data_IF_351883347754
#
_entry.id   IF_351883347754
#
_cell.length_a   1.000
_cell.length_b   1.000
_cell.length_c   1.000
_cell.angle_alpha   90.00
_cell.angle_beta   90.00
_cell.angle_gamma   90.00
#
_symmetry.space_group_name_H-M   'P 1'
#
loop_
_entity.id
_entity.type
_entity.pdbx_description
1 polymer ?
#
# COMPACT_ATOMS: atom_id res chain seq x y z
N UNK A 1 -16.30 12.25 5.88
CA UNK A 1 -18.37 12.92 5.09
C UNK A 1 -17.76 14.26 4.93
N UNK A 2 -17.61 15.29 6.09
CA UNK A 2 -17.32 16.87 6.20
C UNK A 2 -15.97 17.43 4.67
N UNK A 3 -15.23 16.11 4.84
CA UNK A 3 -13.69 17.02 3.81
C UNK A 3 -13.94 16.60 2.52
N UNK A 4 -14.88 15.32 2.35
CA UNK A 4 -15.24 15.31 0.65
C UNK A 4 -16.43 16.62 0.36
N UNK A 5 -17.44 17.00 1.17
CA UNK A 5 -18.21 18.07 1.28
C UNK A 5 -17.47 19.61 1.00
N UNK A 6 -16.31 19.81 1.65
CA UNK A 6 -15.81 20.87 2.14
C UNK A 6 -15.07 20.89 0.05
N UNK A 7 -14.54 20.00 -0.35
CA UNK A 7 -14.08 19.50 -1.10
C UNK A 7 -14.79 19.85 -2.46
N UNK A 8 -16.20 19.06 -2.48
CA UNK A 8 -17.61 19.38 -3.47
C UNK A 8 -17.42 20.87 -3.21
N UNK A 9 -17.30 21.37 -2.93
CA UNK A 9 -17.69 23.01 -2.51
C UNK A 9 -16.81 23.65 -3.06
N UNK A 10 -16.06 23.54 -3.01
CA UNK A 10 -14.54 24.31 -3.71
C UNK A 10 -14.56 23.83 -5.38
N UNK A 11 -15.07 22.45 -5.51
CA UNK A 11 -15.14 22.75 -6.98
C UNK A 11 -16.61 23.39 -7.72
N UNK A 12 -17.47 23.78 -6.85
CA UNK A 12 -18.66 24.49 -7.22
C UNK A 12 -20.05 23.13 -7.63
N UNK A 13 -19.42 21.85 -6.95
CA UNK A 13 -20.12 20.71 -6.75
C UNK A 13 -20.79 20.46 -5.70
N UNK A 14 -22.33 19.25 -5.28
CA UNK A 14 -22.89 19.10 -4.16
C UNK A 14 -23.11 17.89 -4.03
N UNK A 15 -22.67 17.07 -5.01
CA UNK A 15 -22.94 15.76 -4.82
C UNK A 15 -21.94 14.99 -5.71
N UNK A 16 -21.05 13.67 -5.10
CA UNK A 16 -20.45 13.02 -5.15
C UNK A 16 -20.95 10.87 -5.32
N UNK A 17 -20.70 10.35 -5.98
CA UNK A 17 -21.33 8.88 -6.13
C UNK A 17 -19.87 8.00 -6.32
N UNK A 18 -19.15 7.67 -5.04
CA UNK A 18 -18.18 7.04 -5.09
C UNK A 18 -17.99 5.63 -4.60
N UNK A 19 -17.37 4.73 -6.14
CA UNK A 19 -17.30 3.38 -5.67
C UNK A 19 -16.21 2.66 -5.72
N UNK A 20 -15.13 3.32 -6.45
CA UNK A 20 -13.89 2.75 -5.99
C UNK A 20 -13.67 2.47 -4.96
N UNK A 21 -12.62 1.49 -4.63
CA UNK A 21 -12.45 0.61 -3.42
C UNK A 21 -11.76 1.61 -2.30
N UNK A 22 -10.77 2.41 -2.84
CA UNK A 22 -9.71 3.06 -1.69
C UNK A 22 -10.84 3.74 -1.45
N UNK A 23 -11.58 4.97 -2.31
CA UNK A 23 -12.96 5.35 -1.43
C UNK A 23 -13.67 4.92 -0.52
N UNK A 24 -14.27 4.01 -1.02
CA UNK A 24 -15.16 3.58 -0.34
C UNK A 24 -14.74 2.83 1.12
N UNK A 25 -13.47 2.32 1.07
CA UNK A 25 -13.27 1.42 2.16
C UNK A 25 -12.67 3.40 3.25
N UNK A 26 -11.84 3.85 2.75
CA UNK A 26 -11.57 4.86 3.25
C UNK A 26 -12.51 5.82 3.79
N UNK A 27 -13.68 6.42 3.49
CA UNK A 27 -15.14 6.50 4.05
C UNK A 27 -16.52 5.77 5.11
N UNK A 28 -15.61 4.74 4.89
CA UNK A 28 -16.63 3.66 5.57
C UNK A 28 -15.56 3.11 6.56
N UNK A 29 -14.35 3.84 6.74
CA UNK A 29 -13.76 3.18 8.05
C UNK A 29 -13.36 1.93 7.55
N UNK A 30 -13.26 1.36 6.33
CA UNK A 30 -12.59 0.14 6.27
C UNK A 30 -13.10 -0.80 5.70
N UNK A 31 -14.15 -0.78 5.33
CA UNK A 31 -15.45 -1.84 4.66
C UNK A 31 -14.97 -1.74 3.01
N UNK A 32 -14.66 -2.89 2.72
CA UNK A 32 -13.59 -3.37 1.50
C UNK A 32 -14.71 -3.41 0.17
N UNK A 33 -16.39 -3.88 0.42
CA UNK A 33 -17.57 -4.07 -0.10
C UNK A 33 -17.03 -4.87 -1.86
N UNK A 34 -15.89 -5.58 -1.33
CA UNK A 34 -15.70 -6.34 -2.68
C UNK A 34 -16.16 -7.99 -3.08
N UNK A 35 -15.86 -8.06 -4.11
CA UNK A 35 -16.47 -9.88 -3.89
C UNK A 35 -15.28 -10.14 -5.16
N UNK A 36 -14.84 -9.26 -6.15
CA UNK A 36 -13.95 -9.97 -7.38
C UNK A 36 -12.18 -9.01 -6.46
N UNK A 37 -11.62 -9.88 -6.04
CA UNK A 37 -10.43 -9.43 -5.69
C UNK A 37 -9.70 -8.26 -6.70
N UNK A 38 -10.01 -8.24 -7.63
CA UNK A 38 -9.21 -7.78 -9.13
C UNK A 38 -9.27 -6.29 -9.19
N UNK A 39 -10.96 -6.34 -8.41
CA UNK A 39 -11.60 -4.98 -9.28
C UNK A 39 -11.00 -3.80 -8.20
N UNK A 40 -11.23 -2.80 -9.31
CA UNK A 40 -10.69 -1.37 -8.26
C UNK A 40 -12.28 -0.66 -7.93
N UNK A 41 -13.27 -1.04 -8.30
CA UNK A 41 -14.18 -1.31 -7.70
C UNK A 41 -15.56 -2.33 -7.05
N UNK A 42 -15.85 -1.34 -5.53
CA UNK A 42 -16.79 -2.45 -5.12
C UNK A 42 -18.14 -2.72 -5.77
N UNK A 43 -18.97 -3.42 -4.94
CA UNK A 43 -20.13 -3.63 -5.15
C UNK A 43 -21.26 -2.82 -4.67
N UNK A 44 -20.61 -1.98 -3.69
CA UNK A 44 -21.35 -0.48 -3.25
C UNK A 44 -20.66 1.05 -3.34
N UNK A 45 -21.25 2.21 -3.46
CA UNK A 45 -21.09 3.39 -3.63
C UNK A 45 -21.59 4.23 -2.21
N UNK A 46 -20.03 5.21 -2.22
CA UNK A 46 -20.76 6.48 -1.00
C UNK A 46 -21.28 7.19 -1.97
N UNK A 47 -22.70 7.80 -1.58
CA UNK A 47 -23.20 9.22 -2.22
C UNK A 47 -23.78 10.01 -1.10
N UNK A 48 -22.67 11.08 -1.60
CA UNK A 48 -22.55 12.32 -0.49
C UNK A 48 -23.13 13.19 -1.20
N UNK A 49 -24.31 14.11 -0.80
CA UNK A 49 -24.49 15.10 -0.80
C UNK A 49 -24.86 16.55 0.15
N UNK A 50 -25.55 17.41 0.47
CA UNK A 50 -25.76 18.63 1.19
C UNK A 50 -25.98 17.79 2.63
N UNK A 51 -27.25 17.15 1.91
CA UNK A 51 -27.63 16.45 3.34
C UNK A 51 -27.66 14.65 3.52
N UNK A 52 -27.37 14.38 2.49
CA UNK A 52 -27.62 13.08 2.32
C UNK A 52 -25.68 12.12 2.20
N UNK A 53 -25.70 11.20 2.74
CA UNK A 53 -24.56 10.34 3.00
C UNK A 53 -25.14 9.12 3.29
N UNK A 54 -25.54 7.94 2.28
CA UNK A 54 -25.84 6.84 1.70
C UNK A 54 -24.91 6.05 1.45
N UNK A 55 -25.11 4.29 1.56
CA UNK A 55 -24.47 3.34 0.66
C UNK A 55 -25.63 3.15 -0.11
N UNK A 56 -25.27 3.02 -1.34
CA UNK A 56 -26.26 2.80 -2.71
C UNK A 56 -25.78 1.32 -3.52
N UNK A 57 -26.08 0.52 -3.45
CA UNK A 57 -25.51 -1.43 -3.50
C UNK A 57 -26.95 -1.68 -4.06
N UNK A 58 -26.97 -3.38 -4.06
CA UNK A 58 -27.84 -4.01 -4.70
C UNK A 58 -28.20 -4.92 -3.46
N UNK A 59 -29.56 -5.29 -3.77
CA UNK A 59 -30.47 -5.87 -2.76
C UNK A 59 -29.81 -7.79 -2.25
N UNK A 60 -28.83 -8.14 -3.43
CA UNK A 60 -28.00 -8.97 -3.12
C UNK A 60 -27.17 -9.11 -2.13
N UNK A 61 -26.63 -7.59 -1.59
CA UNK A 61 -25.52 -7.26 -1.30
C UNK A 61 -25.61 -6.48 0.18
N UNK A 62 -26.58 -5.86 0.09
CA UNK A 62 -27.23 -5.38 1.22
C UNK A 62 -27.42 -5.79 2.50
N UNK A 63 -27.86 -6.92 2.72
CA UNK A 63 -27.79 -7.04 4.02
C UNK A 63 -26.70 -7.45 4.50
N UNK A 64 -25.66 -8.38 3.96
CA UNK A 64 -24.19 -8.93 3.83
C UNK A 64 -23.63 -7.50 4.28
N UNK A 65 -23.31 -6.39 3.71
CA UNK A 65 -23.09 -4.74 3.64
C UNK A 65 -23.37 -4.34 5.18
N UNK A 66 -24.81 -4.27 5.34
CA UNK A 66 -25.34 -4.07 6.90
C UNK A 66 -25.09 -4.50 7.63
N UNK A 67 -24.51 -6.31 8.20
CA UNK A 67 -24.43 -6.57 9.29
C UNK A 67 -22.80 -6.96 9.11
N UNK A 68 -22.35 -6.93 7.95
CA UNK A 68 -20.40 -7.12 8.24
C UNK A 68 -19.51 -5.54 8.21
N UNK A 69 -19.53 -5.30 7.19
CA UNK A 69 -18.77 -4.12 6.15
C UNK A 69 -18.98 -2.61 7.01
N UNK A 70 -20.30 -2.54 7.15
CA UNK A 70 -20.74 -1.84 7.92
C UNK A 70 -21.21 -1.81 8.96
N UNK A 71 -21.36 -3.26 10.01
CA UNK A 71 -21.48 -3.17 11.09
C UNK A 71 -21.11 -2.13 12.15
N UNK A 72 -22.33 -1.11 13.37
CA UNK A 72 -21.98 -0.05 13.72
C UNK A 72 -21.68 1.03 13.22
N UNK A 73 -21.66 1.24 11.54
CA UNK A 73 -21.63 2.42 10.93
C UNK A 73 -23.26 2.74 10.79
N UNK A 74 -23.70 4.43 11.38
CA UNK A 74 -24.84 4.55 10.88
C UNK A 74 -25.05 5.13 9.42
N UNK A 75 -25.04 4.11 8.58
CA UNK A 75 -25.19 4.33 7.03
C UNK A 75 -26.63 3.97 6.68
N UNK A 76 -27.57 4.82 5.86
CA UNK A 76 -28.82 4.39 5.41
C UNK A 76 -28.35 3.72 4.18
N UNK A 77 -29.04 2.25 3.74
CA UNK A 77 -28.32 1.43 2.34
C UNK A 77 -29.57 2.18 1.69
N UNK A 78 -29.35 2.08 0.55
CA UNK A 78 -30.35 2.11 -0.76
C UNK A 78 -30.05 1.05 -1.97
N UNK A 79 -30.80 -0.28 -2.16
CA UNK A 79 -30.64 -1.60 -2.88
C UNK A 79 -31.78 -1.02 -3.58
N UNK A 80 -31.41 -1.44 -4.84
CA UNK A 80 -31.79 -2.05 -5.40
C UNK A 80 -31.65 -3.13 -6.46
N UNK A 81 -32.60 -4.20 -6.75
CA UNK A 81 -32.23 -5.33 -8.18
C UNK A 81 -31.10 -5.43 -8.77
N UNK A 82 -29.79 -5.97 -8.73
CA UNK A 82 -29.00 -6.30 -9.68
C UNK A 82 -28.98 -5.60 -10.87
N UNK A 83 -29.87 -6.11 -11.58
CA UNK A 83 -30.47 -5.84 -13.15
C UNK A 83 -31.04 -4.60 -13.48
N UNK A 84 -31.62 -4.09 -11.96
CA UNK A 84 -31.58 -2.35 -12.16
C UNK A 84 -30.58 -1.91 -11.14
N UNK A 85 -29.12 -2.11 -11.37
CA UNK A 85 -28.34 -1.23 -10.87
C UNK A 85 -28.60 0.52 -10.83
N UNK A 86 -29.02 0.98 -10.05
CA UNK A 86 -28.87 2.58 -9.63
C UNK A 86 -27.46 2.91 -10.33
N UNK A 87 -27.53 3.82 -11.46
CA UNK A 87 -26.44 4.67 -11.86
C UNK A 87 -26.09 5.66 -11.65
N UNK A 88 -24.85 5.95 -11.42
CA UNK A 88 -24.32 7.94 -10.88
C UNK A 88 -25.59 8.72 -11.83
N UNK A 89 -26.04 9.62 -10.15
CA UNK A 89 -26.85 10.46 -10.16
C UNK A 89 -26.32 11.64 -11.43
N UNK A 90 -27.22 12.29 -12.06
CA UNK A 90 -26.85 13.31 -13.70
C UNK A 90 -26.29 13.96 -12.07
N UNK A 91 -25.35 14.79 -12.55
CA UNK A 91 -24.79 15.43 -12.52
C UNK A 91 -23.74 15.38 -10.96
N UNK A 92 -23.85 14.34 -10.42
CA UNK A 92 -23.05 14.20 -9.07
C UNK A 92 -21.35 13.49 -9.88
N UNK A 93 -20.71 14.36 -9.14
CA UNK A 93 -19.19 14.03 -9.22
C UNK A 93 -18.39 12.90 -8.76
N UNK A 94 -17.92 11.64 -9.87
CA UNK A 94 -17.09 10.49 -9.60
C UNK A 94 -15.89 10.41 -8.73
N UNK A 95 -15.15 9.08 -8.67
CA UNK A 95 -14.19 9.00 -8.13
C UNK A 95 -13.07 9.75 -9.19
N UNK A 96 -13.18 9.66 -10.47
CA UNK A 96 -12.32 10.07 -11.26
C UNK A 96 -12.41 11.64 -11.34
N UNK A 97 -13.26 12.35 -10.97
CA UNK A 97 -13.52 14.00 -11.02
C UNK A 97 -12.96 14.04 -9.76
N UNK A 98 -12.74 13.77 -9.06
CA UNK A 98 -12.37 14.18 -7.55
C UNK A 98 -10.46 13.29 -7.62
N UNK A 99 -10.37 12.93 -8.03
CA UNK A 99 -9.22 11.54 -7.60
C UNK A 99 -8.05 12.54 -7.26
N UNK A 100 -7.80 13.55 -7.30
CA UNK A 100 -6.45 14.08 -7.01
C UNK A 100 -6.34 14.99 -6.51
N UNK A 101 -7.52 15.31 -5.80
CA UNK A 101 -7.86 16.15 -3.97
C UNK A 101 -8.42 14.75 -3.04
N UNK A 102 -9.42 13.93 -3.41
CA UNK A 102 -9.50 12.62 -2.71
C UNK A 102 -8.26 11.87 -1.99
N UNK A 103 -7.12 12.16 -2.77
CA UNK A 103 -6.28 11.05 -2.83
C UNK A 103 -5.72 11.97 -1.55
N UNK A 104 -4.97 13.72 -2.25
CA UNK A 104 -4.36 14.21 -0.78
C UNK A 104 -5.51 14.17 0.20
N UNK A 105 -6.45 14.33 0.30
CA UNK A 105 -7.61 14.32 1.89
C UNK A 105 -7.09 12.47 2.17
N UNK A 106 -7.17 11.42 1.60
CA UNK A 106 -7.37 10.17 2.23
C UNK A 106 -6.09 9.81 2.59
N UNK A 107 -4.25 10.37 2.21
CA UNK A 107 -3.56 10.36 2.61
C UNK A 107 -2.87 10.89 3.78
N UNK A 108 -3.88 11.36 4.48
CA UNK A 108 -3.72 11.76 5.84
C UNK A 108 -4.45 11.17 6.55
N UNK A 109 -4.41 9.98 7.25
CA UNK A 109 -4.87 8.98 8.04
C UNK A 109 -5.42 9.76 9.20
N UNK A 110 -6.36 9.09 9.64
CA UNK A 110 -6.64 9.54 10.99
C UNK A 110 -6.18 8.48 12.44
N UNK A 111 -5.95 8.65 13.35
CA UNK A 111 -5.46 8.10 14.65
C UNK A 111 -5.70 6.73 14.48
N UNK A 112 -7.05 6.45 14.15
CA UNK A 112 -7.83 4.83 14.15
C UNK A 112 -6.63 4.08 12.96
N UNK A 113 -6.85 5.22 12.11
CA UNK A 113 -5.86 4.43 10.50
C UNK A 113 -4.50 4.02 11.65
N UNK A 114 -3.82 4.74 11.99
CA UNK A 114 -2.23 4.53 12.66
C UNK A 114 -2.23 3.37 13.67
N UNK A 115 -3.62 3.03 14.48
CA UNK A 115 -3.69 1.91 15.32
C UNK A 115 -3.57 0.46 13.82
N UNK A 116 -4.20 0.70 13.39
CA UNK A 116 -4.86 0.32 12.13
C UNK A 116 -3.62 -0.38 11.25
N UNK A 117 -2.71 0.86 10.84
CA UNK A 117 -1.76 0.62 9.96
C UNK A 117 -0.54 -0.05 11.01
N UNK A 118 0.15 0.05 12.46
CA UNK A 118 0.71 -0.35 13.37
C UNK A 118 0.15 -2.00 13.42
N UNK A 119 -1.13 -2.31 13.32
CA UNK A 119 -1.47 -3.54 13.71
C UNK A 119 -1.18 -4.50 12.55
N UNK A 120 -1.68 -3.63 11.37
CA UNK A 120 -1.10 -4.51 9.67
C UNK A 120 0.72 -4.92 9.43
N UNK A 121 1.04 -3.56 10.19
CA UNK A 121 2.95 -3.21 9.42
C UNK A 121 2.97 -4.79 10.59
N UNK A 122 2.79 -4.67 11.75
CA UNK A 122 3.17 -6.16 12.77
C UNK A 122 3.11 -7.33 12.18
N UNK A 123 1.63 -7.67 11.72
CA UNK A 123 1.31 -8.72 11.47
C UNK A 123 1.68 -9.23 9.74
N UNK A 124 1.88 -8.10 9.23
CA UNK A 124 2.80 -8.30 7.95
C UNK A 124 4.47 -9.08 8.34
N UNK A 125 4.61 -7.90 9.54
CA UNK A 125 5.95 -8.25 9.54
C UNK A 125 6.59 -10.14 9.74
N UNK A 126 5.45 -10.51 11.00
CA UNK A 126 6.05 -11.61 11.74
C UNK A 126 5.31 -12.74 10.66
N UNK A 127 4.77 -12.42 9.84
CA UNK A 127 3.93 -13.55 8.57
C UNK A 127 5.47 -13.68 7.71
N UNK A 128 6.15 -12.29 7.39
CA UNK A 128 7.11 -12.43 7.10
C UNK A 128 8.22 -13.38 7.74
N UNK A 129 8.54 -13.09 8.65
CA UNK A 129 9.67 -14.09 9.79
C UNK A 129 8.95 -15.27 9.78
N UNK A 130 8.16 -15.57 10.09
CA UNK A 130 7.65 -16.92 9.94
C UNK A 130 7.62 -17.77 8.64
N UNK A 131 7.20 -17.13 7.98
CA UNK A 131 7.77 -17.60 6.21
C UNK A 131 9.42 -17.53 6.16
N UNK A 132 10.12 -16.47 5.82
CA UNK A 132 11.46 -16.97 5.95
C UNK A 132 12.13 -18.10 6.69
N UNK A 133 12.10 -17.91 8.12
CA UNK A 133 12.84 -18.79 9.01
C UNK A 133 12.08 -20.34 8.67
N UNK A 134 11.32 -20.65 8.00
CA UNK A 134 10.63 -21.84 7.48
C UNK A 134 11.03 -22.62 6.01
N UNK A 135 11.89 -21.72 5.19
CA UNK A 135 12.57 -22.16 3.45
C UNK A 135 13.60 -22.11 4.13
N UNK A 136 13.83 -23.90 2.79
CA UNK A 136 14.89 -24.48 2.72
C UNK A 136 15.21 -24.93 1.15
N UNK A 137 16.37 -24.72 0.91
CA UNK A 137 16.91 -24.43 -0.58
C UNK A 137 15.61 -26.17 -0.97
N UNK A 138 15.63 -26.09 -2.43
CA UNK A 138 14.62 -26.63 -3.24
C UNK A 138 13.21 -26.35 -3.17
N UNK A 139 12.89 -25.53 -3.19
CA UNK A 139 11.71 -24.80 -2.93
C UNK A 139 10.96 -24.18 -4.21
N UNK A 140 10.09 -23.82 -4.78
CA UNK A 140 9.78 -23.55 -6.01
C UNK A 140 9.52 -21.76 -5.19
N UNK A 141 9.51 -20.82 -6.26
CA UNK A 141 9.01 -19.27 -6.31
C UNK A 141 7.56 -19.39 -6.07
N UNK A 142 7.05 -20.41 -6.31
CA UNK A 142 5.62 -19.95 -6.08
C UNK A 142 5.57 -21.00 -4.94
N UNK A 143 5.76 -21.65 -4.49
CA UNK A 143 5.51 -22.40 -2.94
C UNK A 143 5.82 -21.66 -2.25
N UNK A 144 7.21 -20.99 -2.27
CA UNK A 144 7.01 -19.75 -1.29
C UNK A 144 6.29 -18.61 -0.93
N UNK A 145 5.91 -18.32 -2.60
CA UNK A 145 5.00 -17.27 -2.25
C UNK A 145 3.33 -18.06 -1.52
N UNK A 146 2.63 -19.26 -2.28
CA UNK A 146 1.76 -19.53 -1.32
C UNK A 146 1.53 -19.65 -0.08
N UNK A 147 3.29 -19.79 0.45
CA UNK A 147 2.91 -20.14 2.03
C UNK A 147 3.27 -18.67 2.79
N UNK A 148 3.72 -17.51 2.06
CA UNK A 148 3.04 -16.13 2.50
C UNK A 148 1.80 -16.11 2.66
N UNK A 149 0.74 -16.35 1.51
CA UNK A 149 -0.08 -16.08 0.64
C UNK A 149 -1.02 -16.51 2.13
N UNK A 150 -0.90 -18.10 2.60
CA UNK A 150 -1.43 -18.89 3.18
C UNK A 150 -1.29 -18.24 5.35
N UNK A 151 -0.56 -17.88 5.59
CA UNK A 151 0.28 -17.51 6.92
C UNK A 151 -0.18 -15.85 7.13
N UNK A 152 -0.27 -14.85 5.62
CA UNK A 152 -1.38 -13.58 5.97
C UNK A 152 -2.88 -13.74 6.14
N UNK A 153 -3.39 -14.68 4.85
CA UNK A 153 -4.56 -14.97 5.00
C UNK A 153 -5.21 -15.37 6.38
N UNK A 154 -4.21 -16.49 7.16
CA UNK A 154 -4.88 -17.06 8.76
C UNK A 154 -4.83 -15.86 9.67
N UNK A 155 -3.96 -14.53 9.27
CA UNK A 155 -4.29 -13.31 9.92
C UNK A 155 -5.80 -12.73 9.58
N UNK A 156 -6.25 -12.70 8.46
CA UNK A 156 -7.26 -12.17 7.51
C UNK A 156 -6.27 -10.91 7.03
N UNK A 157 -5.09 -11.01 6.59
CA UNK A 157 -4.55 -9.96 5.60
C UNK A 157 -4.56 -10.74 4.04
N UNK A 158 -4.72 -9.58 3.15
CA UNK A 158 -4.46 -9.89 2.07
C UNK A 158 -2.87 -9.64 1.72
N UNK A 159 -2.18 -10.37 0.22
CA UNK A 159 -1.14 -9.90 -0.24
C UNK A 159 -2.03 -9.20 -1.55
N UNK A 160 -1.79 -8.02 -1.55
CA UNK A 160 -1.97 -6.79 -2.30
C UNK A 160 -1.00 -6.85 -3.80
N UNK A 161 0.28 -7.19 -2.87
CA UNK A 161 1.12 -7.49 -3.96
C UNK A 161 2.15 -8.49 -3.57
N UNK A 162 2.14 -9.20 -4.11
CA UNK A 162 3.59 -10.89 -3.54
C UNK A 162 4.27 -10.92 -4.79
N UNK A 163 5.44 -10.66 -4.57
CA UNK A 163 7.11 -11.28 -5.14
C UNK A 163 7.62 -11.78 -4.97
N UNK A 164 8.33 -12.97 -5.32
CA UNK A 164 9.62 -13.76 -4.89
C UNK A 164 10.60 -14.13 -6.41
N UNK A 165 11.53 -13.62 -5.64
CA UNK A 165 12.72 -13.90 -6.34
C UNK A 165 13.42 -14.76 -5.87
N UNK A 166 14.39 -15.72 -6.43
CA UNK A 166 15.18 -16.69 -6.24
C UNK A 166 16.75 -16.32 -6.89
N UNK A 167 17.72 -16.72 -6.09
CA UNK A 167 18.84 -16.52 -7.03
C UNK A 167 19.34 -15.51 -8.27
N UNK A 168 19.65 -15.99 -8.89
CA UNK A 168 20.39 -14.94 -10.54
C UNK A 168 18.97 -13.91 -10.80
N UNK A 169 17.74 -14.35 -10.32
CA UNK A 169 16.43 -13.79 -10.75
C UNK A 169 16.57 -12.21 -9.66
N UNK A 170 16.71 -12.73 -8.42
CA UNK A 170 16.55 -11.49 -7.77
C UNK A 170 17.69 -10.19 -8.26
N UNK A 171 18.71 -10.29 -8.96
CA UNK A 171 19.61 -9.17 -9.98
C UNK A 171 18.95 -9.08 -10.90
N UNK A 172 18.46 -9.83 -11.33
CA UNK A 172 17.80 -10.15 -13.38
C UNK A 172 16.76 -8.92 -13.10
N UNK A 173 15.86 -9.06 -12.51
CA UNK A 173 14.38 -8.31 -12.35
C UNK A 173 13.83 -7.64 -11.12
N UNK A 174 13.35 -6.25 -11.64
CA UNK A 174 12.74 -5.61 -10.81
C UNK A 174 11.72 -5.46 -9.70
N UNK A 175 10.82 -6.66 -10.57
CA UNK A 175 9.71 -7.01 -10.39
C UNK A 175 9.07 -8.35 -10.85
N UNK A 176 9.46 -8.83 -9.55
CA UNK A 176 9.93 -10.22 -9.79
C UNK A 176 8.50 -11.37 -8.99
N UNK A 177 7.79 -11.31 -10.00
CA UNK A 177 6.87 -12.23 -10.24
C UNK A 177 7.11 -13.74 -10.04
N UNK A 178 6.38 -14.47 -8.76
CA UNK A 178 6.74 -15.98 -8.84
C UNK A 178 6.65 -17.01 -10.06
N UNK A 179 7.73 -17.62 -10.09
CA UNK A 179 7.67 -18.98 -10.81
C UNK A 179 8.18 -19.99 -10.28
N UNK A 180 8.24 -20.92 -11.36
CA UNK A 180 8.72 -22.69 -11.00
C UNK A 180 10.17 -22.51 -10.82
N UNK A 181 10.90 -21.92 -10.51
CA UNK A 181 12.55 -21.77 -10.45
C UNK A 181 12.51 -22.42 -9.09
N UNK A 182 13.33 -22.99 -8.78
CA UNK A 182 13.66 -23.77 -7.52
C UNK A 182 14.72 -22.48 -6.97
N UNK A 183 14.56 -22.46 -5.55
CA UNK A 183 15.59 -21.27 -4.93
C UNK A 183 16.79 -22.61 -4.11
N UNK A 184 18.28 -22.03 -4.49
CA UNK A 184 18.84 -22.19 -3.89
C UNK A 184 20.43 -22.13 -3.03
N UNK A 185 20.54 -20.58 -3.19
CA UNK A 185 21.40 -19.88 -2.58
C UNK A 185 21.01 -18.66 -1.65
N UNK A 186 19.62 -17.93 -2.42
CA UNK A 186 19.03 -17.05 -1.76
C UNK A 186 17.44 -16.70 -2.60
N UNK A 187 16.88 -16.36 -1.76
CA UNK A 187 15.70 -15.61 -1.96
C UNK A 187 14.86 -14.12 -1.04
N UNK A 188 14.34 -13.44 -2.43
CA UNK A 188 13.92 -12.45 -1.72
C UNK A 188 12.41 -12.46 -2.25
N UNK A 189 11.49 -11.97 -0.75
CA UNK A 189 10.42 -11.78 -0.64
C UNK A 189 9.60 -10.43 -0.52
N UNK A 190 8.90 -9.77 -1.28
CA UNK A 190 8.38 -8.71 -1.11
C UNK A 190 6.95 -9.25 -1.05
N UNK A 191 6.17 -7.97 -0.17
CA UNK A 191 4.77 -8.18 -0.07
C UNK A 191 4.04 -7.17 0.50
N UNK A 192 2.95 -6.77 -0.31
CA UNK A 192 1.94 -5.19 0.02
C UNK A 192 1.07 -5.92 0.78
N UNK A 193 0.82 -5.93 2.21
CA UNK A 193 -0.45 -6.37 2.93
C UNK A 193 -1.35 -5.51 3.02
N UNK A 194 -2.97 -5.85 2.58
CA UNK A 194 -4.00 -5.38 2.62
C UNK A 194 -5.15 -5.45 3.72
N UNK A 195 -5.00 -4.60 4.47
CA UNK A 195 -6.98 -5.19 5.44
C UNK A 195 -7.20 -3.34 5.54
N UNK A 196 -8.57 -3.67 5.71
CA UNK A 196 -9.66 -2.39 5.94
C UNK A 196 -9.04 -1.23 4.85
N UNK A 197 -8.86 -1.75 3.59
CA UNK A 197 -8.29 -0.53 2.68
C UNK A 197 -7.03 -0.33 2.74
N UNK A 198 -6.43 -0.78 4.01
CA UNK A 198 -5.29 0.05 4.32
C UNK A 198 -4.10 -1.18 3.95
N UNK A 199 -3.11 -0.65 3.22
CA UNK A 199 -1.85 -1.08 3.27
C UNK A 199 -0.33 -1.03 3.57
N UNK A 200 0.51 -2.04 3.79
CA UNK A 200 1.55 -2.36 4.08
C UNK A 200 2.49 -3.05 3.34
N UNK A 201 3.89 -2.23 2.85
CA UNK A 201 4.65 -2.96 2.79
C UNK A 201 5.85 -3.45 3.19
N UNK A 202 6.68 -4.55 3.24
CA UNK A 202 7.95 -4.89 3.30
C UNK A 202 8.70 -5.79 2.90
N UNK A 203 9.63 -6.03 2.89
CA UNK A 203 10.58 -6.82 1.59
C UNK A 203 11.19 -7.72 2.75
N UNK A 204 11.58 -9.06 2.59
CA UNK A 204 12.41 -9.52 3.15
C UNK A 204 13.25 -10.76 2.11
N UNK A 205 14.22 -10.71 2.10
CA UNK A 205 15.60 -11.45 2.59
C UNK A 205 16.20 -12.68 2.85
N UNK A 206 15.98 -13.84 2.47
CA UNK A 206 17.33 -14.91 3.34
C UNK A 206 18.10 -15.70 2.36
N UNK A 207 19.45 -15.45 2.69
CA UNK A 207 20.68 -16.47 2.47
C UNK A 207 20.23 -17.86 2.90
N UNK A 208 20.92 -19.11 2.02
CA UNK A 208 21.06 -20.04 2.63
C UNK A 208 22.25 -20.56 2.63
N UNK A 209 23.27 -19.82 1.76
CA UNK A 209 24.68 -19.47 1.98
C UNK A 209 25.09 -18.23 1.72
N UNK A 210 26.80 -18.51 3.42
CA UNK A 210 27.30 -17.04 3.48
C UNK A 210 27.20 -16.27 1.84
N UNK A 211 26.45 -14.74 2.57
CA UNK A 211 26.53 -14.10 1.18
C UNK A 211 27.87 -13.52 0.83
N UNK A 212 28.19 -12.88 -0.86
CA UNK A 212 29.49 -12.38 -0.83
C UNK A 212 29.85 -11.09 -0.03
N UNK A 213 31.13 -10.47 -0.42
CA UNK A 213 31.68 -9.41 0.30
C UNK A 213 30.86 -8.02 -0.41
N UNK A 214 30.74 -8.50 -2.01
CA UNK A 214 30.02 -7.32 -2.80
C UNK A 214 28.49 -7.39 -2.58
N UNK A 215 27.74 -8.52 -2.16
CA UNK A 215 26.50 -8.45 -1.73
C UNK A 215 26.09 -7.86 -0.21
N UNK A 216 27.16 -8.33 0.16
CA UNK A 216 26.93 -7.17 1.87
C UNK A 216 27.24 -5.53 1.36
N UNK A 217 28.26 -5.44 0.68
CA UNK A 217 28.29 -3.96 0.23
C UNK A 217 27.46 -3.46 -0.20
N UNK A 218 26.91 -4.29 -1.60
CA UNK A 218 25.18 -3.50 -1.75
C UNK A 218 24.64 -3.21 -1.12
N UNK A 219 24.12 -4.51 0.13
CA UNK A 219 22.96 -4.11 1.02
C UNK A 219 23.27 -3.07 2.30
N UNK A 220 24.45 -2.75 2.22
CA UNK A 220 24.68 -1.71 3.18
C UNK A 220 24.74 -0.33 2.57
N UNK A 221 24.95 -0.17 1.21
CA UNK A 221 24.14 0.74 0.09
C UNK A 221 23.14 0.69 0.07
N UNK A 222 22.49 0.19 0.18
CA UNK A 222 20.63 0.03 -0.08
C UNK A 222 20.26 0.21 0.97
N UNK A 223 20.63 0.08 2.19
CA UNK A 223 20.11 0.58 3.78
C UNK A 223 20.75 1.80 3.86
N UNK A 224 21.70 2.71 3.39
CA UNK A 224 21.93 3.61 3.57
C UNK A 224 20.93 4.36 2.63
N UNK A 225 21.07 4.34 1.80
CA UNK A 225 20.10 5.19 0.71
C UNK A 225 18.61 5.44 1.55
N UNK A 226 17.99 4.01 1.84
CA UNK A 226 16.69 3.94 2.52
C UNK A 226 16.71 4.69 3.71
N UNK A 227 18.07 4.93 5.26
CA UNK A 227 17.87 5.70 6.28
C UNK A 227 18.03 7.70 5.16
N UNK A 228 18.56 7.40 4.16
CA UNK A 228 18.66 9.12 3.76
C UNK A 228 17.28 9.51 3.19
N UNK A 229 16.28 8.61 2.73
CA UNK A 229 14.74 8.54 2.57
C UNK A 229 13.91 8.63 3.59
N UNK A 230 14.39 8.01 4.51
CA UNK A 230 13.87 8.24 6.02
C UNK A 230 14.00 9.60 6.55
N UNK A 231 15.05 10.04 6.55
CA UNK A 231 15.92 10.83 7.48
C UNK A 231 14.80 12.30 6.40
N UNK A 232 14.91 12.39 5.29
CA UNK A 232 14.31 13.41 4.49
C UNK A 232 12.76 13.26 4.61
N UNK A 233 12.15 12.57 5.27
CA UNK A 233 10.53 12.34 5.06
C UNK A 233 10.64 12.83 6.20
N UNK A 234 10.39 14.64 6.46
CA UNK A 234 9.80 15.46 6.82
C UNK A 234 8.60 16.29 6.82
N UNK A 235 7.62 16.47 8.00
CA UNK A 235 6.55 17.62 7.73
C UNK A 235 7.22 18.69 7.22
N UNK A 236 6.58 18.63 6.25
CA UNK A 236 6.79 20.26 5.52
C UNK A 236 7.87 20.38 4.01
N UNK A 237 8.70 19.24 3.79
CA UNK A 237 9.52 18.53 2.26
C UNK A 237 8.93 18.71 1.57
N UNK A 238 8.60 18.37 0.32
CA UNK A 238 8.10 18.19 -0.69
C UNK A 238 8.21 16.76 -1.20
N UNK A 239 8.03 15.47 -1.43
CA UNK A 239 8.00 14.02 -2.04
C UNK A 239 9.52 13.99 -3.38
N UNK A 240 9.48 15.37 -3.77
CA UNK A 240 10.46 15.30 -5.12
C UNK A 240 11.81 15.69 -4.44
N UNK A 241 11.89 16.32 -2.90
CA UNK A 241 12.96 16.41 -2.27
C UNK A 241 13.78 15.09 -1.50
N UNK A 242 12.61 14.20 -1.33
CA UNK A 242 13.38 12.70 -0.82
C UNK A 242 13.66 12.32 -2.36
N UNK A 243 13.34 11.90 -3.04
CA UNK A 243 13.11 11.47 -4.14
C UNK A 243 14.58 12.22 -4.97
N UNK A 244 14.85 13.46 -5.01
CA UNK A 244 16.46 13.78 -5.40
C UNK A 244 17.58 13.29 -4.01
N UNK A 245 16.98 13.28 -2.79
CA UNK A 245 18.22 12.79 -2.25
C UNK A 245 18.62 11.44 -2.21
N UNK A 246 17.30 10.54 -2.72
CA UNK A 246 17.66 8.92 -2.74
C UNK A 246 18.90 9.10 -3.88
N UNK A 247 18.44 9.79 -4.89
CA UNK A 247 19.52 10.06 -6.17
C UNK A 247 20.82 10.35 -5.92
N UNK A 248 21.37 11.41 -4.98
CA UNK A 248 22.26 11.61 -4.50
C UNK A 248 22.73 10.97 -3.62
N UNK A 249 22.12 9.85 -2.84
CA UNK A 249 22.50 9.32 -1.91
C UNK A 249 23.38 7.73 -3.00
N UNK A 250 22.61 7.60 -4.01
CA UNK A 250 22.68 6.47 -5.00
C UNK A 250 24.49 6.98 -5.61
N UNK A 251 24.62 8.10 -6.25
CA UNK A 251 25.91 8.88 -6.52
C UNK A 251 26.85 8.36 -5.45
N UNK A 252 26.68 8.85 -4.37
CA UNK A 252 27.68 8.74 -2.93
C UNK A 252 28.30 7.74 -2.57
N UNK A 253 27.48 6.58 -2.88
CA UNK A 253 27.69 4.96 -2.59
C UNK A 253 28.01 4.72 -3.44
N UNK A 254 28.86 5.03 -5.41
CA UNK A 254 29.32 4.46 -6.36
C UNK A 254 28.05 4.03 -7.19
N UNK A 255 26.74 3.76 -7.35
CA UNK A 255 25.79 3.38 -7.96
C UNK A 255 24.73 4.52 -8.80
N UNK A 256 25.35 5.74 -9.82
CA UNK A 256 24.56 6.69 -10.00
C UNK A 256 23.57 6.43 -10.73
N UNK A 257 23.41 5.59 -11.50
CA UNK A 257 22.48 5.09 -12.34
C UNK A 257 21.26 4.03 -12.03
N UNK A 258 21.70 3.31 -11.32
CA UNK A 258 20.78 2.15 -10.66
C UNK A 258 19.23 2.84 -10.08
N UNK A 259 19.26 4.33 -9.26
CA UNK A 259 17.85 4.58 -9.36
C UNK A 259 16.99 4.86 -10.79
N UNK A 260 17.32 4.67 -11.85
CA UNK A 260 16.58 4.48 -12.79
C UNK A 260 15.77 3.41 -13.57
N UNK A 261 16.61 2.13 -12.46
CA UNK A 261 15.98 1.00 -13.25
C UNK A 261 14.68 0.22 -12.40
N UNK A 262 14.04 1.19 -11.03
CA UNK A 262 12.81 1.14 -10.37
C UNK A 262 12.87 2.34 -9.94
N UNK A 263 11.45 2.80 -9.77
CA UNK A 263 11.01 3.79 -8.98
C UNK A 263 11.24 3.29 -7.32
N UNK A 264 11.15 4.79 -6.86
CA UNK A 264 12.01 4.59 -5.20
C UNK A 264 10.90 4.70 -4.25
N UNK A 265 9.75 4.42 -4.87
CA UNK A 265 8.23 4.25 -3.61
C UNK A 265 7.89 5.69 -3.86
N UNK A 266 7.13 5.80 -2.68
CA UNK A 266 6.09 7.08 -2.27
C UNK A 266 5.59 6.78 -1.66
N UNK A 267 4.27 7.57 -1.02
CA UNK A 267 3.08 7.38 -0.35
C UNK A 267 2.54 6.14 -0.16
N UNK A 268 1.49 5.37 0.74
CA UNK A 268 0.93 4.29 0.95
C UNK A 268 0.02 4.92 2.04
N UNK A 269 -1.24 3.65 1.86
CA UNK A 269 -2.35 4.64 2.40
C UNK A 269 -3.54 3.38 2.09
N UNK A 270 -4.92 3.79 1.31
CA UNK A 270 -5.73 2.78 0.90
C UNK A 270 -5.24 2.62 -0.51
N UNK A 271 -4.27 2.44 -1.20
CA UNK A 271 -3.78 2.01 -2.31
C UNK A 271 -2.46 1.49 -1.84
N UNK A 272 -1.51 0.41 -2.46
CA UNK A 272 -0.12 0.16 -2.10
C UNK A 272 0.43 0.88 -2.89
N UNK A 273 0.41 2.05 -3.68
CA UNK A 273 0.85 3.12 -3.90
C UNK A 273 0.14 4.47 -4.30
N UNK A 274 -0.28 5.27 -3.13
CA UNK A 274 -1.24 6.45 -3.47
C UNK A 274 -0.68 7.55 -3.77
N UNK A 275 0.44 7.35 -4.40
CA UNK A 275 1.52 8.77 -4.95
C UNK A 275 3.22 7.65 -5.67
N UNK A 276 3.93 7.61 -6.29
CA UNK A 276 5.13 7.61 -6.74
C UNK A 276 5.77 8.40 -6.85
N UNK A 277 6.84 8.97 -5.91
CA UNK A 277 7.80 10.27 -6.20
C UNK A 277 8.77 9.81 -7.17
N UNK A 278 8.38 11.59 -7.45
CA UNK A 278 9.30 11.34 -9.35
C UNK A 278 10.19 13.10 -8.87
N UNK A 279 10.53 13.75 -10.11
CA UNK A 279 10.86 14.81 -9.80
C UNK A 279 9.69 16.46 -10.08
N UNK A 280 8.72 15.81 -10.48
CA UNK A 280 7.34 16.60 -10.64
C UNK A 280 6.35 16.85 -9.63
N UNK A 281 6.61 15.67 -8.83
CA UNK A 281 5.73 15.68 -7.48
C UNK A 281 5.95 16.59 -6.52
N UNK A 282 5.00 17.65 -6.08
CA UNK A 282 4.94 18.82 -5.66
C UNK A 282 4.22 18.72 -4.19
N UNK A 283 3.80 17.55 -4.12
CA UNK A 283 3.02 16.80 -2.43
C UNK A 283 3.74 17.26 -1.67
N UNK A 284 2.94 17.93 -0.50
CA UNK A 284 3.95 18.48 0.51
C UNK A 284 3.67 17.11 1.60
N UNK A 285 4.96 16.91 2.29
CA UNK A 285 4.65 15.81 3.39
C UNK A 285 3.90 16.39 4.35
N UNK A 286 3.22 15.81 5.13
CA UNK A 286 2.05 15.50 6.04
C UNK A 286 2.54 15.04 7.23
N UNK A 287 2.16 15.35 8.52
CA UNK A 287 1.86 14.29 9.35
C UNK A 287 0.23 13.68 9.04
N UNK A 288 0.24 12.43 9.14
CA UNK A 288 -0.50 11.62 9.03
C UNK A 288 -0.39 11.08 7.98
N UNK A 289 0.83 10.84 7.34
CA UNK A 289 0.81 10.30 6.13
C UNK A 289 1.72 9.02 6.66
N UNK A 290 1.77 8.13 5.44
CA UNK A 290 2.27 6.46 5.40
C UNK A 290 3.48 6.95 4.29
N UNK A 291 4.24 5.92 4.58
CA UNK A 291 5.14 5.78 3.19
C UNK A 291 6.17 4.50 2.92
N UNK A 292 6.25 3.71 1.80
CA UNK A 292 6.43 2.87 1.52
C UNK A 292 7.86 3.33 0.77
N UNK A 293 8.88 3.77 1.05
CA UNK A 293 10.20 3.88 0.10
C UNK A 293 10.86 2.58 -0.40
N UNK A 294 11.54 2.01 -1.06
CA UNK A 294 12.07 0.45 -1.76
C UNK A 294 13.39 1.21 -2.37
N UNK A 295 14.02 1.58 -1.75
CA UNK A 295 15.66 1.88 -2.93
C UNK A 295 15.82 0.00 -2.98
N UNK A 296 16.72 -0.18 -4.27
CA UNK A 296 16.95 -1.21 -4.39
C UNK A 296 18.86 -0.95 -5.19
N UNK A 297 19.31 -2.43 -5.34
CA UNK A 297 20.85 -2.37 -5.95
C UNK A 297 21.36 -3.46 -6.23
N UNK A 298 21.65 -3.61 -6.90
CA UNK A 298 22.06 -5.21 -7.78
C UNK A 298 20.97 -6.37 -7.27
N UNK A 299 21.15 -7.47 -6.24
CA UNK A 299 20.60 -7.99 -5.70
C UNK A 299 19.66 -7.57 -4.40
N UNK A 300 20.10 -6.30 -3.75
CA UNK A 300 19.80 -6.10 -2.43
C UNK A 300 18.55 -5.11 -2.40
N UNK A 301 17.82 -5.80 -1.74
CA UNK A 301 16.02 -4.38 -1.58
C UNK A 301 15.87 -4.39 -0.21
N UNK A 302 15.62 -3.20 0.33
CA UNK A 302 14.99 -3.12 1.50
C UNK A 302 13.96 -1.92 1.31
N UNK A 303 12.43 -2.68 1.53
CA UNK A 303 11.34 -1.57 1.61
C UNK A 303 10.99 -2.02 2.96
N UNK A 304 10.29 -1.09 4.11
CA UNK A 304 9.39 -0.81 5.11
C UNK A 304 8.30 0.36 4.70
N UNK A 305 7.63 -0.02 5.83
CA UNK A 305 6.45 1.31 6.02
C UNK A 305 6.96 1.94 7.15
N UNK A 306 6.65 3.24 6.51
CA UNK A 306 7.53 4.78 7.53
C UNK A 306 6.09 5.45 7.73
N UNK A 307 5.23 5.50 8.86
CA UNK A 307 4.85 6.36 9.13
C UNK A 307 4.64 7.73 9.93
N UNK A 308 4.36 8.79 9.44
CA UNK A 308 4.76 10.23 9.84
C UNK A 308 3.62 10.58 10.77
N UNK A 309 4.11 10.38 12.19
CA UNK A 309 2.75 11.13 13.44
C UNK A 309 3.34 12.25 13.17
N UNK A 310 2.19 13.48 13.85
CA UNK A 310 2.61 14.69 14.95
C UNK A 310 3.83 14.39 16.05
N UNK A 311 4.28 13.11 16.50
CA UNK A 311 5.57 13.09 17.60
C UNK A 311 6.31 12.44 16.91
N UNK A 312 6.79 12.17 15.35
CA UNK A 312 7.66 11.96 14.71
C UNK A 312 7.53 10.53 13.53
N UNK A 313 8.48 10.15 13.41
CA UNK A 313 8.38 9.26 12.31
C UNK A 313 8.88 7.91 13.41
N UNK A 314 7.83 6.43 12.48
CA UNK A 314 7.75 4.90 13.03
C UNK A 314 7.60 4.42 11.98
N UNK A 315 8.24 2.62 11.87
CA UNK A 315 8.55 2.54 11.27
C UNK A 315 7.80 0.88 11.71
N UNK A 316 6.31 0.76 10.92
CA UNK A 316 5.38 -0.52 11.13
C UNK A 316 5.69 -1.36 10.90
N UNK A 317 5.94 -1.63 10.34
CA UNK A 317 6.63 -3.06 9.48
C UNK A 317 8.29 -3.41 10.00
N UNK A 318 8.59 -4.49 10.85
CA UNK A 318 9.71 -5.35 10.90
C UNK A 318 9.61 -6.86 10.94
N UNK A 319 10.37 -7.29 10.01
CA UNK A 319 11.10 -8.36 10.03
C UNK A 319 11.82 -8.57 11.30
N UNK A 320 11.88 -9.47 12.21
CA UNK A 320 12.53 -9.58 13.58
C UNK A 320 13.56 -10.16 12.77
N UNK A 321 14.92 -9.73 13.39
CA UNK A 321 16.02 -10.01 12.69
C UNK A 321 16.76 -10.99 13.66
#
# INVERSE_FOLDING_TARGET
>A
MSRVRELLRARGRSEAFLRARRNLAWLTVGSDARIVRSSESGEAAVHIGPDIAEIVTTTSEADRLRDEDLAGLDFPIVASPWYERRSVPAGASTDADLEDELRRVRSRLAPLEHERMRWLGATAGAAMFETLGSLRPGQTELAIAARLQATLAERDVAAAVLLVAADERVERYRHQLPTTKVADRAVMVVVVGERWGLHVATTGTLSFSPSSEAARQELEAVRHIERVMHERTEAGAHLRDVFDAARRAYAETGYPDEWRRLHLGGTIGYQPREVVASFDDDDIIEPGMAFAWNPSLGAAKVEDTLLLTAAGQELVTRVAE
#
